data_IF_220584551635
#
_entry.id   IF_220584551635
#
_cell.length_a   1.000
_cell.length_b   1.000
_cell.length_c   1.000
_cell.angle_alpha   90.00
_cell.angle_beta   90.00
_cell.angle_gamma   90.00
#
_symmetry.space_group_name_H-M   'P 1'
#
loop_
_entity.id
_entity.type
_entity.pdbx_description
1 polymer ?
#
# COMPACT_ATOMS: atom_id res chain seq x y z
N UNK A 1 -24.10 -5.56 7.96
CA UNK A 1 -23.53 -4.24 8.88
C UNK A 1 -23.19 -2.42 8.50
N UNK A 2 -22.64 -2.59 7.36
CA UNK A 2 -22.45 -1.42 6.57
C UNK A 2 -23.84 -0.55 6.48
N UNK A 3 -25.26 -0.90 6.86
CA UNK A 3 -26.37 -0.05 6.83
C UNK A 3 -26.55 0.26 8.56
N UNK A 4 -26.24 -0.37 9.35
CA UNK A 4 -26.37 0.00 10.43
C UNK A 4 -25.38 0.81 10.62
N UNK A 5 -24.04 1.06 10.50
CA UNK A 5 -23.10 1.68 10.55
C UNK A 5 -23.20 3.30 10.20
N UNK A 6 -23.80 3.22 9.02
CA UNK A 6 -24.10 4.07 8.10
C UNK A 6 -25.04 5.18 8.93
N UNK A 7 -26.44 4.59 9.01
CA UNK A 7 -27.07 5.21 10.24
C UNK A 7 -27.00 5.50 11.68
N UNK A 8 -25.89 4.33 12.34
CA UNK A 8 -25.82 5.16 13.70
C UNK A 8 -24.65 6.02 13.76
N UNK A 9 -24.11 6.31 12.67
CA UNK A 9 -23.20 7.97 12.07
C UNK A 9 -24.09 8.63 12.10
N UNK A 10 -25.02 8.66 11.76
CA UNK A 10 -26.19 10.16 11.82
C UNK A 10 -26.12 10.10 9.47
N UNK A 11 -25.49 9.15 8.80
CA UNK A 11 -25.52 9.43 7.56
C UNK A 11 -26.59 8.29 7.20
N UNK A 12 -26.98 8.55 5.99
CA UNK A 12 -28.18 7.74 4.70
C UNK A 12 -27.41 6.56 4.50
N UNK A 13 -28.55 5.51 4.82
CA UNK A 13 -27.66 4.17 4.39
C UNK A 13 -27.29 4.14 2.85
N UNK A 14 -26.20 3.28 2.36
CA UNK A 14 -25.34 3.46 1.20
C UNK A 14 -26.76 2.22 0.13
N UNK A 15 -26.07 3.02 -0.83
CA UNK A 15 -27.44 2.28 -2.06
C UNK A 15 -26.80 1.04 -2.51
N UNK A 16 -27.08 0.28 -2.21
CA UNK A 16 -26.10 -1.43 -2.76
C UNK A 16 -26.64 -2.31 -4.22
N UNK A 17 -25.57 -2.67 -4.62
CA UNK A 17 -25.95 -3.63 -5.67
C UNK A 17 -26.81 -4.56 -5.34
N UNK A 18 -28.30 -4.55 -5.85
CA UNK A 18 -28.98 -5.81 -5.37
C UNK A 18 -28.59 -7.07 -5.56
N UNK A 19 -27.83 -7.43 -6.43
CA UNK A 19 -27.91 -9.06 -6.57
C UNK A 19 -26.42 -9.31 -5.50
N UNK A 20 -25.64 -8.00 -5.37
CA UNK A 20 -24.96 -8.43 -3.94
C UNK A 20 -24.50 -7.86 -2.82
N UNK A 21 -25.86 -7.82 -2.57
CA UNK A 21 -26.69 -7.19 -0.94
C UNK A 21 -26.58 -8.55 0.12
N UNK A 22 -27.57 -9.64 -0.41
CA UNK A 22 -27.37 -10.86 0.12
C UNK A 22 -26.73 -11.62 0.48
N UNK A 23 -26.05 -12.02 1.26
CA UNK A 23 -25.13 -13.38 1.39
C UNK A 23 -25.08 -14.29 0.71
N UNK A 24 -24.20 -14.50 0.12
CA UNK A 24 -24.40 -15.94 -1.32
C UNK A 24 -22.76 -16.16 -0.85
N UNK A 25 -22.47 -17.50 -0.78
CA UNK A 25 -20.88 -17.98 -0.83
C UNK A 25 -20.58 -18.66 -1.86
N UNK A 26 -21.86 -18.59 -3.03
CA UNK A 26 -20.63 -19.02 -4.67
C UNK A 26 -20.68 -17.40 -4.80
N UNK A 27 -20.20 -16.35 -4.61
CA UNK A 27 -20.07 -14.48 -5.43
C UNK A 27 -20.49 -14.65 -6.72
N UNK A 28 -21.99 -15.54 -7.06
CA UNK A 28 -21.88 -15.74 -8.34
C UNK A 28 -21.90 -14.47 -9.19
N UNK A 29 -21.92 -13.10 -9.14
CA UNK A 29 -21.85 -12.18 -9.42
C UNK A 29 -20.06 -11.52 -9.97
N UNK A 30 -19.15 -12.52 -9.39
CA UNK A 30 -17.70 -11.88 -9.94
C UNK A 30 -17.13 -13.19 -9.97
N UNK A 31 -15.81 -13.25 -10.72
CA UNK A 31 -15.53 -14.36 -11.14
C UNK A 31 -14.89 -14.78 -9.66
N UNK A 32 -13.85 -13.38 -9.21
CA UNK A 32 -13.44 -13.82 -7.74
C UNK A 32 -13.42 -12.48 -7.11
N UNK A 33 -14.20 -12.87 -5.42
CA UNK A 33 -14.40 -11.93 -4.20
C UNK A 33 -13.75 -11.37 -3.73
N UNK A 34 -12.67 -10.82 -4.72
CA UNK A 34 -11.78 -9.50 -3.95
C UNK A 34 -11.92 -8.03 -4.74
N UNK A 35 -12.11 -7.21 -4.18
CA UNK A 35 -12.61 -5.77 -4.61
C UNK A 35 -10.76 -4.95 -5.72
N UNK A 36 -9.75 -6.13 -5.56
CA UNK A 36 -8.80 -6.00 -6.17
C UNK A 36 -8.80 -6.58 -7.92
N UNK A 37 -9.55 -7.58 -8.03
CA UNK A 37 -9.70 -8.08 -8.87
C UNK A 37 -10.32 -7.33 -9.78
N UNK A 38 -9.92 -7.76 -11.59
CA UNK A 38 -10.68 -7.15 -12.84
C UNK A 38 -12.06 -8.06 -12.72
N UNK A 39 -12.74 -6.88 -12.78
CA UNK A 39 -14.29 -7.13 -13.03
C UNK A 39 -15.17 -7.17 -11.70
N UNK A 40 -14.67 -7.12 -10.42
CA UNK A 40 -15.15 -7.09 -9.24
C UNK A 40 -15.81 -5.68 -8.81
N UNK A 41 -15.73 -4.66 -9.26
CA UNK A 41 -16.16 -3.28 -8.94
C UNK A 41 -17.06 -3.15 -10.19
N UNK A 42 -17.63 -3.36 -11.08
CA UNK A 42 -18.05 -3.12 -12.45
C UNK A 42 -19.65 -2.93 -11.92
N UNK A 43 -20.05 -3.82 -11.24
CA UNK A 43 -21.55 -3.69 -11.11
C UNK A 43 -21.81 -2.33 -9.65
N UNK A 44 -21.06 -2.26 -8.99
CA UNK A 44 -20.89 -0.96 -7.68
C UNK A 44 -20.30 0.22 -8.69
N UNK A 45 -19.36 0.76 -9.93
CA UNK A 45 -19.34 1.45 -10.64
C UNK A 45 -20.32 1.68 -11.72
N UNK A 46 -21.12 0.78 -12.29
CA UNK A 46 -22.41 1.26 -13.32
C UNK A 46 -23.30 1.47 -12.20
N UNK A 47 -23.70 1.08 -11.20
CA UNK A 47 -25.02 1.36 -10.02
C UNK A 47 -24.35 2.89 -9.34
N UNK A 48 -22.83 3.63 -9.34
CA UNK A 48 -22.79 4.63 -8.85
C UNK A 48 -22.46 5.42 -10.05
N UNK A 49 -22.47 5.22 -11.08
CA UNK A 49 -23.25 6.20 -12.81
C UNK A 49 -24.53 6.16 -12.81
N UNK A 50 -25.29 5.33 -12.89
CA UNK A 50 -26.49 5.58 -12.88
C UNK A 50 -27.07 6.52 -11.73
N UNK A 51 -26.59 6.53 -10.47
CA UNK A 51 -27.31 7.26 -9.40
C UNK A 51 -26.36 8.90 -9.15
N UNK A 52 -25.24 8.96 -10.37
CA UNK A 52 -24.45 10.40 -9.82
C UNK A 52 -23.82 10.53 -8.59
N UNK A 53 -23.45 9.16 -8.14
CA UNK A 53 -22.82 8.63 -6.68
C UNK A 53 -21.22 9.56 -6.61
N UNK A 54 -21.18 10.44 -5.75
CA UNK A 54 -19.70 11.16 -5.23
C UNK A 54 -18.50 9.90 -4.90
N UNK A 55 -19.33 8.94 -4.24
CA UNK A 55 -18.26 8.24 -3.95
C UNK A 55 -18.97 6.44 -3.79
N UNK A 56 -18.21 5.99 -4.32
CA UNK A 56 -18.42 3.99 -4.94
C UNK A 56 -17.49 3.45 -3.41
N UNK A 57 -18.05 2.18 -2.94
CA UNK A 57 -17.72 1.38 -2.32
C UNK A 57 -17.75 0.46 -2.26
N UNK A 58 -16.82 -1.06 -2.24
CA UNK A 58 -16.64 -2.52 -1.90
C UNK A 58 -16.01 -2.67 -0.89
N UNK A 59 -16.50 -4.20 -0.39
CA UNK A 59 -15.90 -4.90 0.38
C UNK A 59 -15.78 -6.17 0.22
N UNK A 60 -14.73 -6.33 0.88
CA UNK A 60 -14.54 -8.37 0.58
C UNK A 60 -15.36 -9.10 1.02
N UNK A 61 -15.36 -10.34 1.09
CA UNK A 61 -16.61 -11.34 1.45
C UNK A 61 -16.44 -11.81 3.24
N UNK A 62 -15.53 -11.37 4.08
CA UNK A 62 -14.69 -11.10 5.51
C UNK A 62 -14.74 -9.61 6.14
N UNK A 63 -15.28 -8.59 4.94
CA UNK A 63 -15.08 -7.18 5.31
C UNK A 63 -13.75 -6.45 5.73
N UNK A 64 -12.94 -7.09 5.22
CA UNK A 64 -11.58 -7.02 6.01
C UNK A 64 -11.04 -5.79 4.75
N UNK A 65 -11.01 -5.69 3.99
CA UNK A 65 -10.99 -5.05 3.02
C UNK A 65 -12.09 -4.00 2.14
N UNK A 66 -11.23 -2.31 1.78
CA UNK A 66 -12.20 -1.84 1.57
C UNK A 66 -11.79 -1.07 0.33
N UNK A 67 -12.38 -1.22 -0.95
CA UNK A 67 -12.02 -0.45 -2.89
C UNK A 67 -13.13 0.83 -2.50
N UNK A 68 -12.29 1.34 -2.91
CA UNK A 68 -13.50 3.32 -3.17
C UNK A 68 -13.15 3.73 -4.46
N UNK A 69 -13.81 4.10 -5.35
CA UNK A 69 -13.80 4.69 -6.18
C UNK A 69 -14.68 6.61 -6.49
N UNK A 70 -14.52 6.96 -6.94
CA UNK A 70 -14.76 8.44 -7.27
C UNK A 70 -15.50 8.41 -9.00
N UNK A 71 -16.54 8.87 -8.98
CA UNK A 71 -17.21 8.69 -10.48
C UNK A 71 -16.96 6.90 -11.16
N UNK A 72 -15.87 6.89 -12.19
CA UNK A 72 -15.18 5.77 -12.53
C UNK A 72 -13.87 5.59 -12.20
N UNK A 73 -13.05 6.30 -11.46
CA UNK A 73 -11.48 6.43 -11.13
C UNK A 73 -11.53 5.67 -9.67
N UNK A 74 -11.44 4.53 -9.77
CA UNK A 74 -10.97 3.38 -9.04
C UNK A 74 -9.41 4.05 -8.29
N UNK A 75 -9.52 4.08 -6.70
CA UNK A 75 -8.11 4.69 -6.12
C UNK A 75 -7.60 3.29 -5.89
N UNK A 76 -6.02 3.93 -5.80
CA UNK A 76 -5.30 2.50 -4.83
C UNK A 76 -5.21 2.41 -3.46
N UNK A 77 -5.01 0.92 -3.28
CA UNK A 77 -5.19 1.05 -1.62
C UNK A 77 -3.97 1.89 -0.96
N UNK A 78 -3.11 2.48 -1.54
CA UNK A 78 -2.13 3.29 -1.09
C UNK A 78 -3.25 4.70 -1.46
N UNK A 79 -4.08 5.05 -2.20
CA UNK A 79 -4.32 6.40 -2.17
C UNK A 79 -5.69 6.39 -1.04
N UNK A 80 -6.33 5.54 -0.94
CA UNK A 80 -7.27 5.65 -0.08
C UNK A 80 -6.51 5.50 1.37
N UNK A 81 -5.36 4.69 1.45
CA UNK A 81 -5.10 4.83 2.63
C UNK A 81 -4.44 6.04 2.90
N UNK A 82 -3.94 6.77 2.03
CA UNK A 82 -3.01 7.99 2.32
C UNK A 82 -4.54 9.38 3.05
N UNK A 83 -5.38 9.08 1.85
CA UNK A 83 -6.80 9.44 2.49
C UNK A 83 -7.42 9.75 3.87
N UNK A 84 -7.52 8.50 4.10
CA UNK A 84 -7.38 7.94 5.40
C UNK A 84 -6.99 8.07 6.62
N UNK A 85 -5.49 7.95 6.14
CA UNK A 85 -4.30 8.58 7.54
C UNK A 85 -4.58 10.11 7.24
N UNK A 86 -5.01 11.15 6.16
CA UNK A 86 -5.13 12.93 6.39
C UNK A 86 -6.50 12.68 7.35
N UNK A 87 -7.54 11.81 7.29
CA UNK A 87 -8.61 12.02 7.93
C UNK A 87 -8.58 12.25 9.79
N UNK A 88 -7.85 10.49 9.71
CA UNK A 88 -7.18 10.02 11.11
C UNK A 88 -6.06 11.13 11.99
N UNK A 89 -5.08 11.32 10.99
CA UNK A 89 -3.62 12.36 11.54
C UNK A 89 -5.00 13.56 11.50
N UNK A 90 -5.85 13.95 11.33
CA UNK A 90 -6.37 16.14 11.56
C UNK A 90 -6.79 16.38 12.63
N UNK A 91 -7.35 14.95 12.57
CA UNK A 91 -8.59 14.96 14.26
C UNK A 91 -7.89 14.57 15.45
N UNK A 92 -6.82 13.35 15.24
CA UNK A 92 -5.90 12.56 15.87
C UNK A 92 -4.54 12.28 15.99
N UNK A 93 -3.98 13.30 15.77
CA UNK A 93 -2.32 13.46 15.23
C UNK A 93 -1.94 12.11 16.42
N UNK A 94 -1.05 11.07 15.99
CA UNK A 94 -0.53 10.04 16.35
C UNK A 94 0.69 9.21 15.58
N UNK A 95 1.10 8.37 16.32
CA UNK A 95 1.88 6.92 15.61
C UNK A 95 0.73 6.24 14.61
N UNK A 96 1.66 6.32 13.35
CA UNK A 96 1.09 5.24 12.17
C UNK A 96 2.02 4.22 11.65
N UNK A 97 1.01 3.57 11.02
CA UNK A 97 2.32 2.14 10.34
C UNK A 97 1.53 2.10 9.25
N UNK A 98 2.68 1.54 8.18
CA UNK A 98 2.45 0.72 6.90
C UNK A 98 3.30 -0.29 6.57
N UNK A 99 3.46 -1.29 5.42
CA UNK A 99 4.32 -2.03 5.24
C UNK A 99 5.24 -1.83 4.05
N UNK A 100 6.91 -2.45 3.99
CA UNK A 100 7.72 -2.65 3.44
C UNK A 100 6.65 -2.34 2.02
N UNK A 101 6.12 -3.01 1.56
CA UNK A 101 5.77 -2.98 0.12
C UNK A 101 4.17 -1.69 -0.20
N UNK A 102 3.51 -0.66 0.73
CA UNK A 102 3.39 -0.09 0.18
C UNK A 102 3.80 1.11 0.39
N UNK A 103 3.05 1.94 -0.38
CA UNK A 103 3.63 3.40 -0.95
C UNK A 103 4.33 4.27 0.48
N UNK A 104 5.04 4.57 0.47
CA UNK A 104 6.26 5.33 1.40
C UNK A 104 5.68 6.81 1.55
N UNK A 105 5.03 7.27 0.73
CA UNK A 105 3.86 8.49 1.18
C UNK A 105 3.23 8.32 2.39
N UNK A 106 2.78 7.71 3.46
CA UNK A 106 2.12 7.63 4.62
C UNK A 106 3.56 8.46 5.59
N UNK A 107 4.90 8.19 4.59
CA UNK A 107 5.96 8.41 5.97
C UNK A 107 5.98 9.89 5.81
N UNK A 108 6.10 10.40 4.29
CA UNK A 108 5.79 12.20 4.22
C UNK A 108 4.68 12.81 5.06
N UNK A 109 3.22 11.76 4.47
CA UNK A 109 2.62 12.70 5.34
C UNK A 109 2.76 12.90 7.36
N UNK A 110 2.99 12.06 7.87
CA UNK A 110 3.10 11.31 8.81
C UNK A 110 4.41 12.80 9.16
N UNK A 111 5.38 12.76 8.64
CA UNK A 111 6.39 14.19 8.77
C UNK A 111 6.06 15.43 8.85
N UNK A 112 4.71 15.57 8.09
CA UNK A 112 4.11 16.91 8.28
C UNK A 112 3.29 17.37 9.55
N UNK A 113 2.62 16.12 9.97
CA UNK A 113 1.86 15.92 11.70
C UNK A 113 2.97 16.13 12.55
N UNK A 114 4.49 15.91 12.04
CA UNK A 114 5.19 15.86 13.52
C UNK A 114 5.21 14.68 13.93
N UNK A 115 4.32 13.10 13.76
CA UNK A 115 4.25 11.99 13.83
C UNK A 115 5.39 10.55 13.62
N UNK A 116 5.67 9.83 14.78
CA UNK A 116 6.22 8.64 14.37
C UNK A 116 5.46 7.74 12.77
N UNK A 117 6.17 7.31 12.03
CA UNK A 117 5.60 6.18 11.27
C UNK A 117 6.30 4.84 10.96
N UNK A 118 5.70 4.34 10.88
CA UNK A 118 6.41 2.60 11.02
C UNK A 118 6.07 2.19 9.91
N UNK A 119 7.63 1.59 9.25
CA UNK A 119 7.17 0.87 8.16
C UNK A 119 7.95 -0.73 8.74
N UNK A 120 6.37 -1.86 8.11
CA UNK A 120 6.82 -3.08 8.60
C UNK A 120 6.62 -4.37 7.99
N UNK A 121 7.00 -5.17 8.31
CA UNK A 121 6.45 -6.75 6.80
C UNK A 121 5.29 -6.55 6.59
N UNK A 122 4.96 -7.21 5.78
CA UNK A 122 3.65 -7.77 4.97
C UNK A 122 3.04 -8.53 5.76
N UNK A 123 1.57 -8.12 6.59
CA UNK A 123 0.74 -8.77 7.28
C UNK A 123 0.13 -7.71 8.81
N UNK A 124 -1.06 -7.48 8.61
CA UNK A 124 -1.50 -6.74 10.22
C UNK A 124 -1.07 -7.10 10.89
N UNK A 125 -1.07 -8.13 11.66
CA UNK A 125 -0.35 -8.58 12.58
C UNK A 125 1.25 -7.58 13.10
N UNK A 126 1.72 -7.16 12.21
CA UNK A 126 3.10 -6.49 12.30
C UNK A 126 2.57 -5.01 12.14
N UNK A 127 1.67 -4.26 11.81
CA UNK A 127 1.05 -3.39 11.33
C UNK A 127 0.48 -2.77 13.06
N UNK A 128 -0.40 -3.73 13.74
CA UNK A 128 -0.81 -3.67 14.93
C UNK A 128 0.53 -3.54 15.93
N UNK A 129 1.15 -4.10 15.79
CA UNK A 129 2.76 -4.41 17.08
C UNK A 129 3.49 -3.14 16.70
N UNK A 130 3.41 -2.70 15.91
CA UNK A 130 4.38 -1.09 15.50
C UNK A 130 4.44 -0.30 16.69
N UNK A 131 3.08 0.22 17.03
CA UNK A 131 3.24 0.98 18.62
C UNK A 131 2.35 0.58 18.97
N UNK A 132 2.08 0.78 20.29
CA UNK A 132 0.77 0.50 21.10
C UNK A 132 -0.36 1.37 20.85
N UNK A 133 0.02 2.56 20.83
CA UNK A 133 -0.46 3.99 20.91
C UNK A 133 -1.08 3.99 19.64
N UNK A 134 -0.85 3.21 18.08
CA UNK A 134 -1.31 3.21 16.85
C UNK A 134 -3.14 4.44 16.83
N UNK A 135 -3.17 5.18 15.60
CA UNK A 135 -3.45 6.02 15.54
C UNK A 135 -4.27 5.43 13.79
N UNK A 136 -3.47 4.85 13.57
CA UNK A 136 -3.50 4.14 11.86
C UNK A 136 -2.75 3.55 11.30
N UNK A 137 -3.48 2.43 10.46
CA UNK A 137 -2.32 1.46 10.13
C UNK A 137 -3.00 0.94 8.55
N UNK A 138 -2.32 0.61 7.37
CA UNK A 138 -3.03 0.09 6.40
C UNK A 138 -1.57 -0.35 5.43
N UNK A 139 -2.21 -1.23 4.71
CA UNK A 139 -2.11 -2.08 3.55
C UNK A 139 -1.89 -1.62 2.21
N UNK A 140 -1.35 -1.98 1.21
CA UNK A 140 -1.67 -1.61 -0.21
C UNK A 140 -3.13 -2.15 -0.87
N UNK A 141 -2.92 -3.54 -0.22
CA UNK A 141 -3.84 -4.39 -0.33
C UNK A 141 -5.20 -4.25 0.31
N UNK A 142 -5.84 -3.00 0.02
CA UNK A 142 -6.74 -2.49 0.64
C UNK A 142 -7.12 -2.25 2.00
N UNK A 143 -6.49 -2.81 2.93
CA UNK A 143 -6.52 -3.84 4.31
C UNK A 143 -6.53 -2.02 5.15
N UNK A 144 -7.16 -1.40 6.05
CA UNK A 144 -7.11 -0.57 6.94
C UNK A 144 -7.50 -0.56 8.48
N UNK A 145 -6.30 0.03 9.09
CA UNK A 145 -7.01 -0.33 10.79
C UNK A 145 -7.23 1.44 10.79
N UNK A 146 -8.51 2.09 10.81
CA UNK A 146 -8.92 3.38 11.02
C UNK A 146 -9.15 3.38 12.49
N UNK A 147 -9.42 2.47 13.15
CA UNK A 147 -9.92 2.72 14.93
C UNK A 147 -9.09 1.05 15.48
N UNK A 148 -7.65 1.75 15.25
CA UNK A 148 -6.74 0.47 16.24
C UNK A 148 -7.19 0.44 17.51
N UNK A 149 -8.23 0.90 18.38
CA UNK A 149 -8.40 0.92 19.91
C UNK A 149 -9.68 -0.48 19.59
N UNK A 150 -9.97 -0.15 18.66
CA UNK A 150 -11.59 -0.57 18.44
C UNK A 150 -11.36 -2.16 17.76
N UNK A 151 -10.53 -2.31 16.70
CA UNK A 151 -10.17 -3.57 15.69
C UNK A 151 -8.88 -3.60 15.39
N UNK A 152 -8.24 -4.26 16.77
CA UNK A 152 -6.98 -4.46 16.07
C UNK A 152 -6.65 -5.42 14.93
N UNK A 153 -7.22 -5.10 13.57
CA UNK A 153 -7.09 -5.80 12.34
C UNK A 153 -7.55 -4.96 11.36
N UNK A 154 -7.64 -5.30 10.16
CA UNK A 154 -8.65 -4.51 8.94
C UNK A 154 -10.02 -4.75 9.12
N UNK A 155 -10.12 -3.36 9.03
CA UNK A 155 -11.98 -3.18 9.36
C UNK A 155 -12.16 -2.38 7.98
N UNK A 156 -12.58 -3.35 6.76
CA UNK A 156 -13.31 -2.64 5.75
C UNK A 156 -14.70 -2.00 6.11
N UNK A 157 -15.35 -1.65 7.12
CA UNK A 157 -16.87 -1.42 7.61
C UNK A 157 -16.31 0.30 8.31
N UNK A 158 -15.40 0.14 9.02
CA UNK A 158 -14.98 1.10 9.94
C UNK A 158 -14.29 2.10 8.51
N UNK A 159 -13.08 1.44 7.53
CA UNK A 159 -12.80 2.28 6.42
C UNK A 159 -13.98 3.17 5.30
N UNK A 160 -14.70 2.11 5.17
CA UNK A 160 -15.81 2.81 4.30
C UNK A 160 -16.44 3.96 4.81
N UNK A 161 -17.11 3.99 6.36
CA UNK A 161 -17.54 5.25 7.08
C UNK A 161 -16.57 5.88 6.94
N UNK A 162 -15.53 5.87 7.37
CA UNK A 162 -14.29 6.57 7.49
C UNK A 162 -14.33 7.63 6.07
N UNK A 163 -14.03 7.02 4.84
CA UNK A 163 -14.15 7.05 3.80
C UNK A 163 -15.45 7.90 3.17
N UNK A 164 -16.90 7.99 3.31
CA UNK A 164 -18.26 8.51 3.42
C UNK A 164 -17.72 9.88 4.02
N UNK A 165 -17.29 9.84 5.20
CA UNK A 165 -17.00 10.92 6.06
C UNK A 165 -16.56 11.89 5.31
N UNK A 166 -15.19 11.50 4.72
CA UNK A 166 -13.98 12.40 4.18
C UNK A 166 -14.69 13.24 2.98
N UNK A 167 -15.43 12.18 1.83
CA UNK A 167 -16.70 12.55 0.95
C UNK A 167 -17.45 13.85 1.10
N UNK A 168 -18.25 13.19 2.47
CA UNK A 168 -19.33 14.46 3.06
C UNK A 168 -18.24 15.66 3.35
N UNK A 169 -17.21 15.86 3.76
CA UNK A 169 -16.43 16.88 4.29
C UNK A 169 -15.91 17.61 3.01
N UNK A 170 -15.02 16.73 1.96
CA UNK A 170 -15.08 17.34 0.91
C UNK A 170 -16.56 18.19 0.02
N UNK A 171 -17.43 17.53 -0.38
CA UNK A 171 -18.92 17.78 -0.85
C UNK A 171 -18.87 18.94 -0.36
N UNK A 172 -19.61 19.09 0.79
CA UNK A 172 -19.73 20.57 1.40
C UNK A 172 -18.80 21.42 1.50
N UNK A 173 -17.48 21.55 0.85
CA UNK A 173 -16.75 22.17 0.46
C UNK A 173 -16.66 22.48 -1.10
N UNK A 174 -17.79 21.90 -1.73
CA UNK A 174 -17.63 22.13 -3.66
C UNK A 174 -16.68 21.01 -3.93
N UNK A 175 -16.58 20.41 -3.28
CA UNK A 175 -15.12 19.27 -3.83
C UNK A 175 -15.07 17.77 -3.74
N UNK A 176 -14.21 17.07 -4.26
CA UNK A 176 -14.37 15.59 -3.88
C UNK A 176 -13.10 15.08 -3.43
N UNK A 177 -12.92 14.07 -2.97
CA UNK A 177 -12.02 13.30 -2.99
C UNK A 177 -11.06 13.17 -3.46
N UNK A 178 -10.95 13.25 -4.76
CA UNK A 178 -10.16 13.35 -5.85
C UNK A 178 -9.25 14.92 -5.93
N UNK A 179 -9.92 15.82 -5.58
CA UNK A 179 -9.39 17.40 -5.34
C UNK A 179 -8.29 17.30 -3.59
N UNK A 180 -9.26 16.28 -2.47
CA UNK A 180 -8.14 16.29 -1.54
C UNK A 180 -7.11 15.45 -2.09
N UNK A 181 -6.81 14.50 -2.69
CA UNK A 181 -5.92 13.61 -3.19
C UNK A 181 -5.34 14.48 -3.76
N UNK A 182 -5.30 15.17 -4.81
CA UNK A 182 -4.73 16.49 -5.55
C UNK A 182 -4.02 17.31 -4.72
N UNK A 183 -4.55 17.38 -3.17
CA UNK A 183 -3.73 18.59 -2.24
C UNK A 183 -2.66 17.60 -1.75
N UNK A 184 -2.98 16.06 -1.13
CA UNK A 184 -1.95 15.85 -0.46
C UNK A 184 -0.61 15.52 -1.69
N UNK A 185 -1.13 15.21 -2.64
CA UNK A 185 -0.32 15.15 -3.71
C UNK A 185 1.02 16.47 -3.91
N UNK A 186 0.33 17.56 -3.86
CA UNK A 186 1.26 18.30 -3.86
C UNK A 186 1.87 18.90 -3.05
N UNK A 187 1.64 18.68 -1.68
CA UNK A 187 2.15 18.52 -0.36
C UNK A 187 3.34 17.68 0.00
N UNK A 188 2.57 16.01 -0.25
CA UNK A 188 3.84 14.89 0.25
C UNK A 188 4.63 14.57 -1.29
N UNK A 189 3.88 15.26 -2.84
CA UNK A 189 4.54 14.82 -3.96
C UNK A 189 3.36 13.28 -4.27
N UNK A 190 4.07 12.89 -5.38
CA UNK A 190 3.08 12.10 -6.33
C UNK A 190 3.96 10.68 -6.17
N UNK A 191 3.15 9.90 -5.97
CA UNK A 191 3.47 8.07 -5.45
C UNK A 191 2.96 7.60 -6.52
N UNK A 192 3.46 6.77 -7.87
CA UNK A 192 2.99 5.77 -8.43
C UNK A 192 3.38 4.44 -7.86
N UNK A 193 2.58 3.75 -7.60
CA UNK A 193 3.15 2.25 -6.77
C UNK A 193 2.21 1.06 -8.04
N UNK A 194 2.85 0.00 -8.39
CA UNK A 194 2.51 -1.04 -8.64
C UNK A 194 3.33 -2.44 -8.39
N UNK A 195 2.62 -3.42 -9.04
CA UNK A 195 2.84 -4.82 -8.44
C UNK A 195 3.28 -5.73 -9.82
N UNK A 196 4.06 -6.73 -9.89
CA UNK A 196 4.72 -7.61 -10.96
C UNK A 196 4.33 -8.92 -10.00
N UNK A 197 3.68 -9.67 -10.41
CA UNK A 197 3.41 -10.77 -9.71
C UNK A 197 3.80 -12.18 -10.94
N UNK A 198 5.24 -12.96 -10.66
CA UNK A 198 5.16 -14.31 -11.45
C UNK A 198 4.86 -15.02 -10.54
N UNK A 199 3.86 -16.24 -11.32
CA UNK A 199 3.50 -17.30 -10.72
C UNK A 199 4.30 -18.54 -11.14
N UNK A 200 4.84 -19.27 -10.25
CA UNK A 200 5.48 -20.55 -10.65
C UNK A 200 4.65 -21.97 -10.14
N UNK A 201 4.91 -22.72 -11.07
CA UNK A 201 4.61 -24.42 -10.67
C UNK A 201 5.64 -25.04 -9.61
N UNK A 202 6.91 -24.65 -9.46
CA UNK A 202 8.10 -25.00 -8.77
C UNK A 202 8.30 -24.36 -7.91
N UNK A 203 8.12 -24.51 -6.29
CA UNK A 203 8.66 -23.36 -5.11
C UNK A 203 9.82 -23.54 -5.44
N UNK A 204 10.86 -24.57 -5.63
CA UNK A 204 12.34 -24.19 -5.89
C UNK A 204 13.41 -23.33 -6.92
N UNK A 205 11.72 -23.52 -7.93
CA UNK A 205 12.34 -22.17 -8.92
C UNK A 205 11.58 -20.41 -8.09
N UNK A 206 10.99 -20.17 -6.98
CA UNK A 206 11.05 -19.06 -6.54
C UNK A 206 12.24 -19.01 -5.59
N UNK A 207 12.93 -19.87 -5.15
CA UNK A 207 14.03 -19.96 -4.48
C UNK A 207 15.39 -19.50 -4.72
N UNK A 208 15.54 -19.96 -6.22
CA UNK A 208 16.15 -19.81 -7.14
C UNK A 208 16.11 -18.15 -7.76
N UNK A 209 14.95 -17.97 -8.07
CA UNK A 209 14.99 -16.50 -8.52
C UNK A 209 15.13 -15.31 -7.79
N UNK A 210 15.19 -15.53 -6.40
CA UNK A 210 15.75 -14.77 -5.31
C UNK A 210 16.94 -14.90 -4.99
N UNK A 211 17.88 -16.15 -5.41
CA UNK A 211 19.19 -16.03 -4.83
C UNK A 211 19.76 -15.35 -6.29
N UNK A 212 19.40 -15.64 -7.50
CA UNK A 212 19.23 -15.05 -8.31
C UNK A 212 19.36 -13.15 -8.65
N UNK A 213 18.72 -12.51 -7.88
CA UNK A 213 18.79 -11.51 -7.52
C UNK A 213 19.20 -11.10 -6.46
N UNK A 214 19.82 -12.07 -5.56
CA UNK A 214 20.61 -11.61 -4.48
C UNK A 214 22.33 -11.51 -4.95
N UNK A 215 22.77 -12.54 -5.89
CA UNK A 215 24.14 -12.68 -6.26
C UNK A 215 24.09 -11.46 -7.06
N UNK A 216 23.09 -11.57 -8.13
CA UNK A 216 23.39 -10.32 -9.43
C UNK A 216 22.41 -9.48 -9.90
N UNK A 217 21.73 -8.18 -8.43
CA UNK A 217 21.23 -7.07 -8.69
C UNK A 217 21.61 -6.54 -9.47
N UNK A 218 20.57 -6.27 -10.51
CA UNK A 218 20.48 -5.10 -11.44
C UNK A 218 20.93 -4.17 -11.03
N UNK A 219 22.36 -3.42 -11.78
CA UNK A 219 22.60 -2.06 -11.95
C UNK A 219 21.41 -0.97 -12.21
N UNK A 220 20.63 -0.94 -13.08
CA UNK A 220 20.00 -0.06 -13.44
C UNK A 220 18.46 -0.93 -13.94
N UNK A 221 17.20 0.02 -13.42
CA UNK A 221 16.33 -0.53 -13.30
C UNK A 221 15.14 0.84 -14.01
N UNK A 222 14.16 0.49 -15.01
CA UNK A 222 13.18 1.81 -15.41
C UNK A 222 14.03 3.12 -15.82
N UNK A 223 15.14 3.02 -16.59
CA UNK A 223 16.37 3.90 -16.49
C UNK A 223 17.02 4.08 -15.58
N UNK A 224 16.86 3.97 -14.33
CA UNK A 224 17.65 4.84 -12.85
C UNK A 224 18.62 3.25 -12.50
N UNK A 225 19.72 4.08 -12.08
CA UNK A 225 20.68 3.72 -11.44
C UNK A 225 19.99 2.82 -9.83
N UNK A 226 20.37 1.64 -9.13
CA UNK A 226 20.43 1.22 -8.52
C UNK A 226 21.08 1.61 -7.60
N UNK A 227 20.76 2.59 -6.03
CA UNK A 227 22.03 2.78 -5.44
C UNK A 227 22.03 2.05 -3.92
N UNK A 228 21.21 1.52 -4.08
CA UNK A 228 21.59 0.59 -2.67
C UNK A 228 20.66 -1.12 -2.89
N UNK A 229 20.97 -1.85 -2.32
CA UNK A 229 20.36 -3.03 -2.16
C UNK A 229 20.77 -3.55 -0.81
N UNK A 230 18.98 -3.70 -0.18
CA UNK A 230 18.62 -4.13 1.21
C UNK A 230 18.22 -5.30 1.47
N UNK A 231 19.17 -6.54 2.00
CA UNK A 231 18.14 -7.77 2.10
C UNK A 231 18.00 -7.93 3.86
N UNK A 232 16.80 -8.04 3.92
CA UNK A 232 16.25 -8.37 5.08
C UNK A 232 16.74 -9.59 5.85
N UNK A 233 17.00 -10.70 4.59
CA UNK A 233 17.11 -11.94 4.99
C UNK A 233 19.03 -11.91 5.72
N UNK A 234 19.43 -11.22 5.64
CA UNK A 234 20.58 -11.40 6.21
C UNK A 234 21.15 -10.69 7.24
N UNK A 235 20.36 -9.65 7.63
CA UNK A 235 20.84 -8.25 9.14
C UNK A 235 21.63 -7.28 8.24
N UNK A 236 21.52 -6.28 8.70
CA UNK A 236 21.94 -4.79 8.03
C UNK A 236 23.49 -5.14 7.85
N UNK A 237 23.81 -5.43 6.70
CA UNK A 237 25.57 -5.80 5.71
C UNK A 237 25.95 -3.66 5.63
N UNK A 238 26.61 -3.77 7.18
CA UNK A 238 27.48 -2.63 6.59
C UNK A 238 28.71 -2.88 5.37
N UNK A 239 29.09 -2.11 4.73
CA UNK A 239 30.52 -1.96 4.57
C UNK A 239 31.59 -3.41 3.79
N UNK A 240 31.79 -3.45 2.58
CA UNK A 240 32.99 -4.11 1.89
C UNK A 240 34.17 -4.38 2.57
N UNK A 241 34.12 -5.57 2.92
CA UNK A 241 35.84 -6.13 3.52
C UNK A 241 35.82 -7.28 4.38
N UNK A 242 36.27 -8.97 3.80
CA UNK A 242 37.24 -9.71 4.27
C UNK A 242 36.29 -10.62 5.21
N UNK A 243 36.30 -11.89 4.44
CA UNK A 243 36.64 -13.38 4.54
C UNK A 243 35.92 -13.55 5.95
N UNK A 244 35.47 -14.68 6.45
CA UNK A 244 35.58 -16.12 7.01
C UNK A 244 35.01 -16.25 8.13
N UNK A 245 33.99 -17.43 7.75
CA UNK A 245 33.54 -18.76 8.99
C UNK A 245 32.40 -18.75 9.45
N UNK A 246 31.99 -20.38 9.51
CA UNK A 246 30.59 -20.70 10.04
C UNK A 246 30.89 -20.92 11.67
N UNK A 247 29.10 -20.66 12.60
CA UNK A 247 29.24 -21.70 13.56
C UNK A 247 29.00 -20.70 14.68
N UNK A 248 27.41 -21.47 15.23
CA UNK A 248 27.30 -21.12 17.09
C UNK A 248 25.77 -20.57 16.84
N UNK A 249 24.94 -21.25 17.29
CA UNK A 249 23.82 -20.55 18.08
C UNK A 249 23.71 -20.07 19.01
N UNK A 250 23.00 -18.95 19.65
CA UNK A 250 22.95 -18.21 20.85
C UNK A 250 23.22 -16.69 20.86
N UNK A 251 21.98 -16.35 21.16
CA UNK A 251 21.38 -15.17 22.28
C UNK A 251 22.49 -13.55 21.93
N UNK A 252 21.23 -12.75 21.83
CA UNK A 252 21.47 -11.12 22.34
C UNK A 252 22.26 -10.47 21.75
N UNK A 253 21.65 -9.09 21.29
CA UNK A 253 22.55 -8.01 21.56
C UNK A 253 23.19 -7.32 20.49
N UNK A 254 23.57 -6.16 19.61
CA UNK A 254 24.08 -5.73 18.40
C UNK A 254 23.23 -4.79 17.63
N UNK A 255 23.51 -3.58 18.24
CA UNK A 255 23.45 -2.13 17.33
C UNK A 255 23.42 -2.51 15.82
N UNK A 256 22.27 -1.98 14.83
CA UNK A 256 22.49 -1.59 13.67
C UNK A 256 21.68 -0.40 13.18
N UNK A 257 22.27 0.09 12.11
CA UNK A 257 22.15 1.74 11.91
C UNK A 257 20.49 2.27 11.69
N UNK A 258 20.14 3.38 12.45
CA UNK A 258 18.90 3.75 12.58
C UNK A 258 18.26 4.37 11.85
N UNK A 259 16.85 4.19 10.65
CA UNK A 259 16.08 4.84 10.27
C UNK A 259 15.31 4.78 11.85
N UNK A 260 14.30 6.08 11.66
CA UNK A 260 13.62 6.88 12.46
C UNK A 260 12.32 5.78 13.05
N UNK A 261 12.50 5.32 14.26
CA UNK A 261 11.94 4.55 15.07
C UNK A 261 12.11 3.06 14.82
N UNK A 262 13.63 2.53 15.03
CA UNK A 262 13.81 2.43 16.47
C UNK A 262 13.68 0.72 16.24
N UNK A 263 13.12 0.07 15.54
CA UNK A 263 13.32 -1.70 15.30
C UNK A 263 13.67 -2.22 14.06
N UNK A 264 14.85 -2.51 14.21
CA UNK A 264 15.43 -3.48 13.02
C UNK A 264 13.59 -4.13 12.20
N UNK A 265 13.27 -4.07 11.36
CA UNK A 265 12.35 -5.51 10.75
C UNK A 265 13.16 -6.75 10.89
N UNK A 266 12.24 -7.84 11.06
CA UNK A 266 12.80 -8.86 11.43
C UNK A 266 13.54 -9.58 10.29
N UNK A 267 14.21 -10.94 10.17
CA UNK A 267 14.46 -11.21 8.97
C UNK A 267 13.49 -11.71 8.40
N UNK A 268 13.68 -11.73 7.17
CA UNK A 268 12.70 -11.97 6.17
C UNK A 268 12.78 -11.91 4.62
N UNK A 269 12.44 -13.64 4.08
CA UNK A 269 13.04 -13.44 2.64
C UNK A 269 12.49 -12.21 1.71
N UNK A 270 13.16 -10.90 1.84
CA UNK A 270 12.76 -9.99 1.26
C UNK A 270 14.08 -9.03 0.62
N UNK A 271 14.02 -8.47 -0.68
CA UNK A 271 14.99 -7.82 -0.94
C UNK A 271 14.46 -6.42 -1.79
N UNK A 272 15.26 -5.87 -1.07
CA UNK A 272 14.70 -3.92 -1.38
C UNK A 272 15.79 -3.34 -2.26
N UNK A 273 15.37 -2.98 -3.22
CA UNK A 273 16.53 -2.01 -4.22
C UNK A 273 16.14 -1.01 -4.45
N UNK A 274 16.74 0.17 -3.65
CA UNK A 274 16.71 1.58 -4.00
C UNK A 274 17.32 2.01 -5.26
N UNK A 275 16.32 2.96 -6.09
CA UNK A 275 17.39 3.25 -6.93
C UNK A 275 16.96 4.94 -7.08
N UNK A 276 17.56 5.25 -7.62
CA UNK A 276 17.91 6.81 -7.94
C UNK A 276 16.80 7.71 -7.68
N UNK A 277 16.33 8.56 -7.48
CA UNK A 277 15.46 9.43 -7.36
C UNK A 277 14.35 8.98 -6.05
N UNK A 278 14.44 8.32 -5.12
CA UNK A 278 13.50 7.58 -4.44
C UNK A 278 12.49 6.55 -4.79
N UNK A 279 12.85 5.90 -6.05
CA UNK A 279 12.34 5.34 -6.61
C UNK A 279 12.86 3.90 -5.76
N UNK A 280 11.95 2.77 -5.36
CA UNK A 280 12.17 1.52 -5.05
C UNK A 280 11.16 0.20 -5.60
N UNK A 281 11.91 -0.96 -5.45
CA UNK A 281 11.59 -2.22 -5.89
C UNK A 281 11.69 -3.23 -4.89
N UNK A 282 10.59 -3.94 -4.20
CA UNK A 282 10.34 -4.70 -3.26
C UNK A 282 10.14 -6.18 -3.54
N UNK A 283 11.59 -6.97 -3.45
CA UNK A 283 10.87 -8.47 -3.90
C UNK A 283 10.92 -9.39 -2.94
N UNK A 284 9.69 -9.86 -3.14
CA UNK A 284 9.54 -11.30 -1.92
C UNK A 284 8.85 -12.67 -2.19
N UNK A 285 8.82 -13.56 -1.77
CA UNK A 285 7.92 -14.66 -2.51
C UNK A 285 6.40 -14.44 -1.83
N UNK A 286 5.38 -14.58 -2.33
CA UNK A 286 4.10 -14.60 -1.41
C UNK A 286 4.30 -15.76 -0.40
N UNK A 287 3.49 -15.58 0.82
CA UNK A 287 3.52 -16.70 1.79
C UNK A 287 1.95 -16.98 1.51
N UNK A 288 0.98 -17.24 0.69
CA UNK A 288 -0.25 -17.92 0.46
C UNK A 288 0.13 -18.38 -1.17
N UNK A 289 0.62 -18.22 -1.45
CA UNK A 289 0.38 -18.78 -2.71
C UNK A 289 1.78 -18.96 -3.68
N UNK A 290 2.29 -19.67 -4.97
CA UNK A 290 3.12 -20.02 -5.72
C UNK A 290 3.83 -18.99 -6.21
N UNK A 291 3.97 -17.27 -6.45
CA UNK A 291 4.06 -16.40 -6.74
C UNK A 291 5.59 -15.92 -6.08
N UNK A 292 6.42 -15.62 -6.83
CA UNK A 292 7.32 -14.27 -6.53
C UNK A 292 6.27 -13.11 -7.20
N UNK A 293 6.88 -12.03 -5.56
CA UNK A 293 5.72 -10.52 -6.06
C UNK A 293 7.16 -9.76 -6.05
N UNK A 294 7.06 -8.27 -6.90
CA UNK A 294 7.92 -7.40 -6.93
C UNK A 294 7.05 -6.15 -7.25
N UNK A 295 6.92 -5.18 -5.24
CA UNK A 295 6.53 -4.06 -5.75
C UNK A 295 7.13 -2.70 -6.46
N UNK A 296 6.20 -2.33 -6.96
CA UNK A 296 7.14 -0.90 -7.49
C UNK A 296 6.79 0.02 -6.78
N UNK A 297 7.54 1.33 -7.01
CA UNK A 297 6.79 2.75 -6.74
C UNK A 297 8.52 3.48 -6.99
N UNK A 298 7.66 4.93 -7.78
CA UNK A 298 8.12 5.81 -8.50
C UNK A 298 7.63 7.06 -7.59
N UNK A 299 8.65 8.05 -7.63
CA UNK A 299 8.27 9.13 -6.94
C UNK A 299 8.67 10.65 -7.22
N UNK A 300 7.76 11.53 -7.62
CA UNK A 300 7.76 12.99 -7.78
C UNK A 300 8.03 13.52 -6.89
N UNK A 301 8.83 14.96 -6.21
CA UNK A 301 8.86 15.06 -4.76
C UNK A 301 8.06 16.07 -5.08
N UNK A 302 7.49 16.95 -3.93
CA UNK A 302 6.61 17.96 -3.84
C UNK A 302 7.53 19.33 -4.46
N UNK A 303 8.92 19.33 -4.40
CA UNK A 303 9.67 20.81 -5.07
C UNK A 303 9.58 20.69 -6.76
N UNK A 304 9.23 19.33 -7.22
CA UNK A 304 9.42 18.83 -8.87
C UNK A 304 7.66 19.31 -9.47
N UNK A 305 6.71 18.59 -8.20
CA UNK A 305 5.11 18.65 -8.69
C UNK A 305 4.36 20.29 -8.19
N UNK A 306 5.35 21.36 -7.26
CA UNK A 306 5.20 22.59 -7.67
C UNK A 306 5.92 23.46 -9.15
N UNK A 307 6.84 22.85 -9.78
CA UNK A 307 7.75 23.30 -10.72
C UNK A 307 7.20 22.98 -11.73
N UNK A 308 6.72 21.56 -12.47
CA UNK A 308 5.86 20.79 -13.60
C UNK A 308 4.39 20.95 -13.36
N UNK A 309 4.16 21.32 -12.31
CA UNK A 309 2.10 21.18 -11.89
C UNK A 309 1.99 19.47 -12.25
N UNK A 310 0.72 18.98 -10.83
CA UNK A 310 0.12 18.20 -11.11
C UNK A 310 0.26 16.91 -11.48
N UNK A 311 -0.38 17.53 -12.74
CA UNK A 311 -0.84 16.72 -14.11
C UNK A 311 0.55 16.56 -14.86
N UNK A 312 1.74 17.19 -14.88
CA UNK A 312 2.89 16.80 -15.10
C UNK A 312 3.63 15.84 -14.22
N UNK A 313 3.44 15.88 -13.39
CA UNK A 313 3.92 15.43 -12.19
C UNK A 313 3.68 14.11 -11.79
N UNK A 314 2.26 13.73 -11.94
CA UNK A 314 1.50 12.50 -12.37
C UNK A 314 1.98 11.55 -13.46
N UNK A 315 2.30 12.13 -14.66
CA UNK A 315 2.17 11.28 -16.13
C UNK A 315 3.80 10.88 -15.93
N UNK A 316 5.09 11.95 -15.60
CA UNK A 316 5.79 11.18 -15.62
C UNK A 316 5.75 10.06 -13.91
N UNK A 317 5.53 10.33 -13.11
CA UNK A 317 5.37 8.92 -11.78
C UNK A 317 4.98 7.86 -12.75
N UNK A 318 3.75 8.36 -13.68
CA UNK A 318 3.23 6.81 -14.18
C UNK A 318 4.21 5.99 -15.15
N UNK A 319 4.95 7.16 -16.15
CA UNK A 319 5.74 7.11 -17.37
C UNK A 319 7.05 6.02 -16.94
N UNK A 320 7.51 6.74 -15.86
CA UNK A 320 8.47 6.04 -14.80
C UNK A 320 8.54 4.38 -14.13
N UNK A 321 6.95 4.49 -13.73
CA UNK A 321 6.62 3.28 -12.64
C UNK A 321 6.34 1.98 -14.33
N UNK A 322 5.99 2.66 -15.50
CA UNK A 322 5.40 1.79 -16.19
C UNK A 322 7.55 0.72 -17.09
N UNK A 323 8.09 1.79 -16.76
CA UNK A 323 9.72 1.45 -17.28
C UNK A 323 9.69 0.60 -16.25
N UNK A 324 9.51 0.82 -15.19
CA UNK A 324 10.41 0.02 -13.61
C UNK A 324 9.39 -1.34 -14.41
N UNK A 325 8.17 -1.37 -14.29
CA UNK A 325 7.58 -2.67 -15.08
C UNK A 325 7.95 -3.33 -15.96
N UNK A 326 8.25 -2.47 -17.13
CA UNK A 326 8.31 -3.33 -18.27
C UNK A 326 10.40 -4.52 -18.16
N UNK A 327 11.00 -3.48 -17.55
CA UNK A 327 12.38 -3.95 -17.07
C UNK A 327 12.09 -5.17 -15.78
N UNK A 328 11.16 -4.74 -15.00
CA UNK A 328 10.98 -6.15 -13.98
C UNK A 328 10.55 -7.15 -14.92
N UNK A 329 9.22 -7.07 -15.72
CA UNK A 329 9.39 -8.56 -16.24
C UNK A 329 9.71 -9.10 -17.13
N UNK A 330 10.73 -8.22 -17.78
CA UNK A 330 11.88 -8.93 -18.59
C UNK A 330 13.05 -9.23 -17.93
N UNK A 331 13.33 -9.14 -16.77
CA UNK A 331 13.81 -9.93 -15.74
C UNK A 331 13.29 -11.37 -15.04
N UNK A 332 11.66 -11.10 -15.00
CA UNK A 332 11.31 -12.76 -14.45
C UNK A 332 11.32 -13.79 -15.76
N UNK A 333 11.16 -12.93 -16.73
CA UNK A 333 11.30 -14.35 -17.95
C UNK A 333 12.53 -14.70 -18.06
N UNK A 334 13.25 -14.75 -16.85
CA UNK A 334 14.35 -15.88 -17.22
C UNK A 334 13.74 -17.29 -18.25
#
# INVERSE_FOLDING_TARGET
>A
MVDAVFRRAGLAAPVAVADQREPDPAFPTVPFPNPEEPGALDAVLALGERLGADLVLANDPDADRCAAAVGRRILTGDEVGLLLAEQVLRERPGPVATTIVSSSALRELARRYGVPCAETLTGFKWIMRADPRLVFGYEEALGYAVAPDLVRDKDGITAALALAHAALRAKRAGRTLLDVLDDLCREVGVFATGQVSARFTDLAAIDAAMGALRASPPSHLGGRAVSAVRDLLGGPTGSAGGAGSAGGAGSAGGTGAAGPAGESLPAADVLILHLAGAARVVARPSGTEPKLKLYLQTVVGPADVAAMGLPAARRRAESELAALRDDIQALLRL
#
